data_IF_493104148923
#
_entry.id   IF_493104148923
#
_cell.length_a   1.000
_cell.length_b   1.000
_cell.length_c   1.000
_cell.angle_alpha   90.00
_cell.angle_beta   90.00
_cell.angle_gamma   90.00
#
_symmetry.space_group_name_H-M   'P 1'
#
loop_
_entity.id
_entity.type
_entity.pdbx_description
1 polymer ?
#
# COMPACT_ATOMS: atom_id res chain seq x y z
N UNK A 1 -22.22 6.43 13.69
CA UNK A 1 -21.24 6.08 14.44
C UNK A 1 -20.47 6.72 15.40
N UNK A 2 -19.70 7.45 15.35
CA UNK A 2 -19.11 8.44 16.01
C UNK A 2 -20.42 8.93 17.38
N UNK A 3 -20.85 9.92 16.74
CA UNK A 3 -22.02 10.36 17.83
C UNK A 3 -22.75 9.44 18.36
N UNK A 4 -23.11 7.94 18.37
CA UNK A 4 -23.36 6.56 18.94
C UNK A 4 -22.29 6.87 20.52
N UNK A 5 -21.27 6.87 20.21
CA UNK A 5 -20.02 6.43 21.44
C UNK A 5 -19.58 8.00 21.48
N UNK A 6 -19.62 8.89 21.01
CA UNK A 6 -19.07 10.58 21.68
C UNK A 6 -19.13 10.91 23.35
N UNK A 7 -20.09 9.98 24.05
CA UNK A 7 -20.31 10.46 25.32
C UNK A 7 -19.18 9.10 26.09
N UNK A 8 -18.89 8.74 25.55
CA UNK A 8 -17.65 6.78 26.08
C UNK A 8 -16.09 7.61 26.08
N UNK A 9 -16.23 8.02 25.00
CA UNK A 9 -14.88 8.71 24.68
C UNK A 9 -14.26 9.88 25.68
N UNK A 10 -13.19 9.41 26.59
CA UNK A 10 -12.98 10.25 27.67
C UNK A 10 -12.61 11.43 27.53
N UNK A 11 -13.38 12.44 28.10
CA UNK A 11 -13.54 13.77 28.17
C UNK A 11 -12.67 14.66 27.64
N UNK A 12 -11.32 14.33 27.12
CA UNK A 12 -10.45 15.07 26.96
C UNK A 12 -9.50 15.15 25.78
N UNK A 13 -10.63 15.30 24.75
CA UNK A 13 -10.26 14.65 23.78
C UNK A 13 -10.98 15.60 22.58
N UNK A 14 -9.74 16.05 21.78
CA UNK A 14 -10.24 17.27 20.88
C UNK A 14 -10.89 16.44 19.18
N UNK A 15 -12.21 16.40 19.06
CA UNK A 15 -12.81 15.94 18.18
C UNK A 15 -12.96 16.80 16.39
N UNK A 16 -12.44 16.91 15.59
CA UNK A 16 -12.40 17.59 14.27
C UNK A 16 -13.29 17.14 13.14
N UNK A 17 -13.84 17.46 12.37
CA UNK A 17 -14.95 17.01 11.72
C UNK A 17 -14.74 18.21 10.45
N UNK A 18 -13.77 16.93 9.50
CA UNK A 18 -13.77 17.28 7.99
C UNK A 18 -14.88 17.44 6.91
N UNK A 19 -15.24 18.10 6.45
CA UNK A 19 -16.43 18.31 6.17
C UNK A 19 -17.58 20.02 6.28
N UNK A 20 -18.57 19.89 5.24
CA UNK A 20 -19.33 21.06 5.20
C UNK A 20 -20.65 21.09 6.65
N UNK A 21 -21.01 20.48 7.18
CA UNK A 21 -21.75 20.32 8.26
C UNK A 21 -21.15 19.38 9.46
N UNK A 22 -20.63 20.33 9.51
CA UNK A 22 -19.79 20.11 11.51
C UNK A 22 -20.50 19.98 12.44
N UNK A 23 -20.84 18.29 13.35
CA UNK A 23 -21.30 18.19 14.41
C UNK A 23 -21.22 18.80 15.50
N UNK A 24 -22.27 18.99 16.49
CA UNK A 24 -22.08 20.13 17.45
C UNK A 24 -21.19 19.05 18.67
N UNK A 25 -20.73 18.06 18.35
CA UNK A 25 -19.65 17.72 19.16
C UNK A 25 -18.50 17.69 19.02
N UNK A 26 -18.25 18.44 17.67
CA UNK A 26 -17.03 18.27 16.78
C UNK A 26 -16.42 19.66 16.77
N UNK A 27 -15.36 19.89 16.10
CA UNK A 27 -14.98 21.64 15.83
C UNK A 27 -14.67 21.15 14.08
N UNK A 28 -15.27 21.62 13.33
CA UNK A 28 -14.64 22.22 12.28
C UNK A 28 -13.13 23.00 11.65
N UNK A 29 -12.81 21.27 10.93
CA UNK A 29 -11.51 21.71 10.82
C UNK A 29 -10.96 22.96 9.41
N UNK A 30 -11.88 22.44 8.82
CA UNK A 30 -12.12 24.46 8.47
C UNK A 30 -11.66 25.59 8.79
N UNK A 31 -12.60 25.48 9.78
CA UNK A 31 -12.45 27.20 10.43
C UNK A 31 -11.64 27.11 11.25
N UNK A 32 -11.32 26.24 12.04
CA UNK A 32 -9.88 26.28 12.71
C UNK A 32 -8.53 26.07 12.30
N UNK A 33 -8.49 25.93 10.80
CA UNK A 33 -7.47 26.38 9.67
C UNK A 33 -7.42 27.13 8.80
N UNK A 34 -8.55 27.98 8.73
CA UNK A 34 -9.00 29.15 8.23
C UNK A 34 -7.71 30.52 8.55
N UNK A 35 -7.28 30.65 10.05
CA UNK A 35 -6.16 31.11 10.29
C UNK A 35 -4.93 31.06 11.01
N UNK A 36 -4.81 29.36 10.63
CA UNK A 36 -3.37 29.28 10.97
C UNK A 36 -2.57 29.29 10.09
N UNK A 37 -1.12 29.86 10.61
CA UNK A 37 0.19 30.11 9.65
C UNK A 37 0.46 29.08 8.51
N UNK A 38 0.36 29.32 7.52
CA UNK A 38 1.63 28.29 6.63
C UNK A 38 2.29 28.20 6.35
N UNK A 39 3.36 28.61 7.70
CA UNK A 39 5.29 28.40 7.87
C UNK A 39 4.87 27.40 8.32
N UNK A 40 6.18 26.45 7.77
CA UNK A 40 6.38 25.29 8.73
C UNK A 40 7.11 25.59 10.07
N UNK A 41 6.49 24.84 10.89
CA UNK A 41 6.53 24.69 12.13
C UNK A 41 7.94 24.25 13.11
N UNK A 42 8.73 24.17 11.67
CA UNK A 42 9.96 23.40 11.98
C UNK A 42 10.17 22.64 13.24
N UNK A 43 9.83 21.87 13.68
CA UNK A 43 9.22 20.78 14.97
C UNK A 43 11.11 19.91 14.37
N UNK A 44 12.06 20.00 15.32
CA UNK A 44 12.62 18.92 14.67
C UNK A 44 12.12 17.19 15.37
N UNK A 45 12.53 16.72 13.86
CA UNK A 45 11.95 14.89 13.92
C UNK A 45 13.26 14.40 14.28
N UNK A 46 13.28 12.76 14.44
CA UNK A 46 14.41 11.86 14.41
C UNK A 46 13.62 11.03 13.92
N UNK A 47 14.25 10.14 12.65
CA UNK A 47 13.84 8.94 11.93
C UNK A 47 13.46 7.89 13.44
N UNK A 48 14.08 7.90 14.47
CA UNK A 48 13.05 6.82 16.07
C UNK A 48 12.10 7.50 16.43
N UNK A 49 11.73 8.84 16.03
CA UNK A 49 10.71 9.30 17.11
C UNK A 49 9.35 8.47 16.42
N UNK A 50 8.06 8.36 16.90
CA UNK A 50 7.05 7.37 16.54
C UNK A 50 6.06 8.29 15.89
N UNK A 51 5.85 7.60 14.69
CA UNK A 51 5.02 8.30 13.52
C UNK A 51 3.92 7.88 13.17
N UNK A 52 3.53 6.88 13.11
CA UNK A 52 2.20 6.13 13.02
C UNK A 52 1.86 4.75 13.80
N UNK A 53 0.46 4.91 13.85
CA UNK A 53 -0.86 3.40 14.25
C UNK A 53 -1.49 3.20 13.09
N UNK A 54 -1.00 1.54 12.75
CA UNK A 54 -2.03 0.89 11.96
C UNK A 54 -2.49 0.12 12.83
N UNK A 55 -3.61 -0.21 12.05
CA UNK A 55 -4.65 -1.35 12.90
C UNK A 55 -4.57 -2.57 11.64
N UNK A 56 -4.18 -3.60 12.14
CA UNK A 56 -4.33 -4.49 11.37
C UNK A 56 -5.91 -5.75 12.11
N UNK A 57 -6.39 -6.71 10.71
CA UNK A 57 -7.64 -7.25 11.46
C UNK A 57 -7.39 -8.18 12.48
N UNK A 58 -5.99 -8.60 12.68
CA UNK A 58 -5.47 -9.54 13.72
C UNK A 58 -6.29 -11.08 13.30
N UNK A 59 -5.70 -12.02 13.54
CA UNK A 59 -6.20 -13.41 13.32
C UNK A 59 -7.02 -13.66 14.87
N UNK A 60 -6.66 -12.70 15.90
CA UNK A 60 -7.39 -12.99 17.53
C UNK A 60 -9.40 -12.17 17.50
N UNK A 61 -9.37 -11.75 16.49
CA UNK A 61 -10.85 -11.16 16.47
C UNK A 61 -10.29 -9.40 16.62
N UNK A 62 -9.63 -9.27 17.37
CA UNK A 62 -9.30 -7.75 17.83
C UNK A 62 -8.41 -7.21 17.30
N UNK A 63 -8.41 -6.08 16.63
CA UNK A 63 -7.71 -5.17 16.11
C UNK A 63 -6.25 -4.90 16.61
N UNK A 64 -4.81 -5.50 16.08
CA UNK A 64 -3.92 -4.86 16.71
C UNK A 64 -3.35 -3.19 16.21
N UNK A 65 -2.96 -3.05 17.60
CA UNK A 65 -2.05 -1.36 17.25
C UNK A 65 -0.67 -1.79 16.58
N UNK A 66 -0.51 -1.51 15.29
CA UNK A 66 1.16 -1.53 14.86
C UNK A 66 1.94 -0.22 14.68
N UNK A 67 2.62 -0.12 15.61
CA UNK A 67 3.59 0.95 16.20
C UNK A 67 4.39 1.14 15.00
N UNK A 68 4.70 2.14 14.22
CA UNK A 68 5.88 2.72 13.26
C UNK A 68 6.69 3.83 13.77
N UNK A 69 7.99 4.17 13.41
CA UNK A 69 8.74 5.28 13.57
C UNK A 69 8.57 5.94 11.65
N UNK A 70 9.38 7.07 12.05
CA UNK A 70 9.97 7.88 10.86
C UNK A 70 10.48 6.80 9.93
N UNK A 71 12.07 6.35 10.24
CA UNK A 71 12.58 5.25 9.44
C UNK A 71 11.46 4.40 9.19
N UNK A 72 11.03 3.60 9.59
CA UNK A 72 10.47 2.39 8.87
C UNK A 72 9.36 2.70 7.67
N UNK A 73 8.70 4.19 7.98
CA UNK A 73 7.95 4.74 6.83
C UNK A 73 8.70 5.25 5.53
N UNK A 74 9.67 5.83 5.86
CA UNK A 74 10.24 6.67 4.87
C UNK A 74 11.07 5.07 4.05
N UNK A 75 11.63 4.21 4.48
CA UNK A 75 12.28 2.63 4.23
C UNK A 75 10.91 2.30 3.28
N UNK A 76 10.03 2.13 3.50
CA UNK A 76 8.99 1.50 2.97
C UNK A 76 8.68 2.05 1.90
N UNK A 77 8.62 3.70 1.65
CA UNK A 77 8.30 4.57 0.39
C UNK A 77 9.60 4.62 -0.60
N UNK A 78 10.84 4.39 -0.17
CA UNK A 78 11.90 4.33 -0.86
C UNK A 78 12.23 2.97 -1.46
N UNK A 79 11.80 2.25 -0.71
CA UNK A 79 12.10 0.77 -1.12
C UNK A 79 10.80 0.50 -2.45
N UNK A 80 9.66 0.89 -2.40
CA UNK A 80 9.06 0.76 -3.87
C UNK A 80 9.19 1.47 -4.97
N UNK A 81 9.90 3.06 -4.42
CA UNK A 81 10.29 3.82 -5.72
C UNK A 81 11.61 2.77 -6.41
N UNK A 82 12.23 2.21 -5.85
CA UNK A 82 13.62 1.78 -5.99
C UNK A 82 13.04 0.36 -6.93
N UNK A 83 12.34 -0.87 -5.93
CA UNK A 83 11.67 -2.14 -7.22
C UNK A 83 11.21 -1.54 -8.21
N UNK A 84 10.13 -0.92 -8.31
CA UNK A 84 9.34 -0.13 -9.59
C UNK A 84 10.05 0.90 -10.67
N UNK A 85 11.22 1.09 -10.33
CA UNK A 85 12.16 2.05 -10.63
C UNK A 85 11.10 2.88 -11.56
N UNK A 86 10.90 3.80 -10.43
CA UNK A 86 9.76 5.22 -10.61
C UNK A 86 10.83 6.22 -10.95
N UNK A 87 10.49 6.53 -12.20
CA UNK A 87 10.90 7.94 -12.60
C UNK A 87 10.48 9.02 -12.34
N UNK A 88 10.89 10.07 -12.54
CA UNK A 88 10.29 11.62 -12.27
C UNK A 88 9.32 11.93 -13.09
N UNK A 89 9.30 11.37 -14.36
CA UNK A 89 8.25 11.28 -15.35
C UNK A 89 6.84 10.43 -15.29
N UNK A 90 7.27 9.60 -14.51
CA UNK A 90 6.36 8.31 -14.09
C UNK A 90 5.03 9.43 -13.13
N UNK A 91 3.79 8.65 -13.54
CA UNK A 91 2.38 8.78 -13.22
C UNK A 91 1.97 7.70 -12.36
N UNK A 92 1.71 7.45 -10.62
CA UNK A 92 1.13 6.47 -10.19
C UNK A 92 -0.27 6.94 -10.22
N UNK A 93 -0.89 5.84 -10.58
CA UNK A 93 -2.64 5.87 -10.24
C UNK A 93 -2.64 5.17 -8.46
N UNK A 94 -3.36 5.80 -7.89
CA UNK A 94 -3.31 5.30 -6.44
C UNK A 94 -5.10 5.01 -6.49
N UNK A 95 -5.24 3.62 -6.40
CA UNK A 95 -6.52 3.10 -6.10
C UNK A 95 -7.26 2.81 -4.83
N UNK A 96 -6.68 2.20 -3.88
CA UNK A 96 -7.05 2.13 -2.63
C UNK A 96 -6.94 3.29 -1.57
N UNK A 97 -7.53 2.84 -0.78
CA UNK A 97 -7.53 4.19 0.05
C UNK A 97 -5.98 4.41 1.29
N UNK A 98 -6.13 5.54 1.44
CA UNK A 98 -4.29 6.13 2.01
C UNK A 98 -4.19 5.54 3.12
N UNK A 99 -5.49 4.80 3.95
CA UNK A 99 -5.28 4.44 5.72
C UNK A 99 -4.78 2.57 5.10
N UNK A 100 -4.36 2.34 3.79
CA UNK A 100 -3.88 0.96 3.77
C UNK A 100 -2.22 1.52 3.16
N UNK A 101 -1.41 1.05 3.91
CA UNK A 101 -0.08 0.81 4.16
C UNK A 101 0.44 0.97 2.77
N UNK A 102 -0.30 0.05 1.65
CA UNK A 102 0.64 -0.46 0.42
C UNK A 102 0.32 0.97 -0.63
N UNK A 103 -0.82 1.25 -0.75
CA UNK A 103 -1.23 2.50 -1.30
C UNK A 103 -0.47 3.61 -1.03
N UNK A 104 -0.41 4.18 0.26
CA UNK A 104 0.32 5.29 0.93
C UNK A 104 1.59 4.97 0.58
N UNK A 105 2.66 4.05 0.53
CA UNK A 105 3.90 4.14 0.40
C UNK A 105 4.05 3.64 -1.08
N UNK A 106 3.52 3.38 -1.90
CA UNK A 106 3.50 3.59 -3.51
C UNK A 106 3.40 5.34 -3.72
N UNK A 107 2.10 5.39 -3.28
CA UNK A 107 2.25 7.00 -3.25
C UNK A 107 3.64 8.09 -3.29
N UNK A 108 3.98 8.03 -1.66
CA UNK A 108 5.01 8.36 -1.18
C UNK A 108 6.33 8.07 -1.94
N UNK A 109 6.52 7.01 -2.13
CA UNK A 109 8.09 6.53 -3.05
C UNK A 109 7.95 7.60 -4.17
N UNK A 110 6.37 7.40 -4.96
CA UNK A 110 6.22 8.62 -5.89
C UNK A 110 6.68 10.04 -5.97
N UNK A 111 6.67 10.73 -4.55
CA UNK A 111 6.71 12.06 -3.98
C UNK A 111 8.17 12.31 -3.68
N UNK A 112 9.05 11.00 -3.52
CA UNK A 112 10.64 11.04 -3.15
C UNK A 112 11.11 11.39 -4.56
N UNK A 113 10.80 10.91 -5.24
CA UNK A 113 11.50 11.42 -7.02
C UNK A 113 10.36 12.02 -7.62
N UNK A 114 9.87 12.81 -6.66
CA UNK A 114 9.26 13.76 -7.38
C UNK A 114 8.11 13.81 -8.38
N UNK A 115 7.40 12.05 -8.78
CA UNK A 115 6.62 12.15 -9.70
C UNK A 115 5.19 12.20 -9.46
N UNK A 116 4.30 12.38 -10.29
CA UNK A 116 2.92 12.63 -9.74
C UNK A 116 2.24 11.28 -9.71
N UNK A 117 1.24 11.89 -8.94
CA UNK A 117 0.18 10.43 -8.16
C UNK A 117 -0.97 11.02 -8.44
N UNK A 118 -2.08 10.43 -8.55
CA UNK A 118 -3.43 10.49 -9.18
C UNK A 118 -4.16 9.77 -8.08
N UNK A 119 -4.94 10.42 -6.93
CA UNK A 119 -5.81 9.43 -6.41
C UNK A 119 -7.52 9.51 -7.01
N UNK A 120 -7.71 8.02 -7.17
CA UNK A 120 -8.76 7.99 -7.45
C UNK A 120 -9.80 7.24 -6.81
N UNK A 121 -10.75 8.07 -6.53
CA UNK A 121 -11.96 7.97 -5.86
C UNK A 121 -12.75 6.44 -6.88
N UNK A 122 -13.17 5.37 -6.68
CA UNK A 122 -13.79 4.37 -7.68
C UNK A 122 -12.90 2.86 -8.10
N UNK A 123 -13.73 1.59 -8.05
CA UNK A 123 -12.66 0.70 -8.45
C UNK A 123 -13.36 -0.03 -9.53
N UNK A 124 -14.31 0.85 -10.20
CA UNK A 124 -14.84 0.16 -11.22
C UNK A 124 -13.84 0.32 -12.61
N UNK A 125 -14.26 -0.95 -13.48
CA UNK A 125 -12.93 -1.28 -15.08
C UNK A 125 -13.50 0.32 -15.51
N UNK A 126 -14.36 0.79 -15.90
CA UNK A 126 -14.60 2.11 -16.28
C UNK A 126 -13.54 3.24 -15.87
N UNK A 127 -13.86 3.87 -14.34
CA UNK A 127 -13.15 4.63 -13.83
C UNK A 127 -11.66 3.75 -13.61
N UNK A 128 -11.08 2.80 -13.28
CA UNK A 128 -9.49 2.76 -13.69
C UNK A 128 -9.03 2.74 -15.10
N UNK A 129 -9.87 2.60 -16.09
CA UNK A 129 -9.21 2.75 -17.73
C UNK A 129 -9.36 4.14 -18.04
N UNK A 130 -10.66 5.02 -17.63
CA UNK A 130 -10.63 6.25 -17.68
C UNK A 130 -9.41 7.50 -16.84
N UNK A 131 -9.22 7.17 -15.74
CA UNK A 131 -7.79 7.83 -15.18
C UNK A 131 -6.67 7.51 -15.54
N UNK A 132 -6.49 5.92 -16.04
CA UNK A 132 -5.21 5.59 -16.57
C UNK A 132 -5.40 6.68 -18.29
N UNK A 133 -6.15 6.90 -18.99
CA UNK A 133 -6.47 7.35 -20.04
C UNK A 133 -5.85 8.66 -19.90
N UNK A 134 -6.50 9.57 -19.07
CA UNK A 134 -6.82 10.96 -18.50
C UNK A 134 -5.74 11.48 -18.57
N UNK A 135 -5.04 10.92 -17.51
CA UNK A 135 -4.28 11.34 -16.43
C UNK A 135 -2.96 10.57 -16.79
N UNK A 136 -3.09 10.01 -18.15
CA UNK A 136 -1.74 9.43 -18.40
C UNK A 136 -0.73 8.37 -17.73
N UNK A 137 -1.43 7.98 -16.83
CA UNK A 137 -0.76 7.17 -15.91
C UNK A 137 0.13 5.96 -16.50
N UNK A 138 1.44 5.80 -15.94
CA UNK A 138 2.54 5.47 -16.29
C UNK A 138 2.66 3.53 -15.33
N UNK A 139 2.25 3.89 -14.28
CA UNK A 139 2.41 2.58 -12.80
C UNK A 139 0.96 2.57 -12.33
N UNK A 140 0.56 1.34 -12.33
CA UNK A 140 -1.20 1.67 -11.49
C UNK A 140 -0.50 0.10 -10.76
N UNK A 141 -1.16 0.12 -9.34
CA UNK A 141 -1.61 -0.75 -8.42
C UNK A 141 -2.98 -1.48 -8.32
N UNK A 142 -3.08 -2.32 -8.44
CA UNK A 142 -4.44 -3.37 -8.37
C UNK A 142 -4.56 -4.12 -7.36
N UNK A 143 -5.68 -4.66 -7.06
CA UNK A 143 -5.83 -5.93 -5.70
C UNK A 143 -6.63 -7.14 -7.09
N UNK A 144 -5.77 -7.84 -6.78
CA UNK A 144 -6.77 -9.15 -7.51
C UNK A 144 -8.13 -9.08 -8.21
N UNK A 145 -9.03 -9.11 -7.22
CA UNK A 145 -10.39 -8.55 -7.63
C UNK A 145 -10.35 -7.84 -8.82
N UNK A 146 -9.83 -6.01 -8.91
CA UNK A 146 -9.86 -5.45 -10.11
C UNK A 146 -9.11 -6.04 -11.08
N UNK A 147 -8.31 -6.28 -11.16
CA UNK A 147 -7.40 -7.54 -12.47
C UNK A 147 -8.62 -8.65 -12.97
N UNK A 148 -9.31 -9.03 -11.97
CA UNK A 148 -10.49 -10.07 -12.62
C UNK A 148 -11.76 -8.81 -13.08
N UNK A 149 -12.36 -7.77 -12.71
CA UNK A 149 -13.38 -7.00 -13.08
C UNK A 149 -12.74 -6.41 -14.08
N UNK A 150 -11.63 -5.94 -14.59
CA UNK A 150 -10.78 -5.22 -15.67
C UNK A 150 -11.63 -6.50 -16.77
N UNK A 151 -10.58 -7.45 -16.74
CA UNK A 151 -10.64 -8.36 -17.55
C UNK A 151 -12.02 -9.06 -18.11
N UNK A 152 -12.61 -9.22 -17.39
CA UNK A 152 -14.30 -9.54 -17.25
C UNK A 152 -14.91 -8.47 -17.97
N UNK A 153 -15.28 -7.16 -17.79
CA UNK A 153 -15.26 -6.36 -18.38
C UNK A 153 -15.24 -6.00 -19.95
N UNK A 154 -13.71 -6.23 -20.44
CA UNK A 154 -13.40 -6.25 -21.65
C UNK A 154 -13.56 -7.58 -22.41
N UNK A 155 -13.89 -8.50 -21.95
CA UNK A 155 -14.27 -10.24 -22.24
C UNK A 155 -15.95 -9.98 -22.36
N UNK A 156 -16.41 -8.98 -22.46
CA UNK A 156 -18.19 -9.00 -22.14
C UNK A 156 -18.27 -7.93 -22.64
N UNK A 157 -17.53 -7.26 -23.35
CA UNK A 157 -17.80 -5.65 -24.21
C UNK A 157 -18.59 -4.56 -23.17
N UNK A 158 -18.38 -4.43 -22.09
CA UNK A 158 -18.70 -3.65 -21.20
C UNK A 158 -17.82 -2.40 -20.99
N UNK A 159 -16.56 -2.80 -21.80
CA UNK A 159 -15.28 -1.99 -22.06
C UNK A 159 -14.97 -2.40 -23.15
N UNK A 160 -14.82 -1.06 -24.12
CA UNK A 160 -13.67 -1.47 -25.39
C UNK A 160 -12.57 -0.86 -25.55
N UNK A 161 -11.50 -1.00 -25.40
CA UNK A 161 -10.48 -1.22 -24.82
C UNK A 161 -9.55 0.46 -25.83
N UNK A 162 -10.31 0.66 -27.33
CA UNK A 162 -10.08 1.05 -28.33
C UNK A 162 -10.28 2.43 -27.87
N UNK A 163 -11.31 3.06 -26.95
CA UNK A 163 -11.74 4.05 -25.99
C UNK A 163 -10.68 4.98 -25.45
N UNK A 164 -9.62 4.12 -25.27
CA UNK A 164 -8.76 4.68 -24.20
C UNK A 164 -7.17 4.53 -24.72
N UNK A 165 -6.58 5.88 -24.17
CA UNK A 165 -5.26 5.93 -24.48
C UNK A 165 -4.16 4.67 -23.24
N UNK A 166 -3.65 3.58 -23.47
CA UNK A 166 -3.10 2.84 -22.58
C UNK A 166 -1.73 3.08 -22.39
N UNK A 167 -1.28 3.25 -24.03
CA UNK A 167 0.09 2.88 -24.19
C UNK A 167 0.91 3.16 -23.33
N UNK A 168 0.91 4.04 -22.79
CA UNK A 168 2.18 4.62 -21.48
C UNK A 168 1.93 4.22 -20.00
N UNK A 169 1.08 3.02 -20.24
CA UNK A 169 0.78 2.55 -18.73
C UNK A 169 2.12 1.04 -18.96
N UNK A 170 3.16 1.29 -18.28
CA UNK A 170 4.04 0.26 -18.28
C UNK A 170 4.06 -0.92 -17.42
N UNK A 171 3.53 -0.34 -16.11
CA UNK A 171 3.86 -1.77 -15.23
C UNK A 171 2.63 -1.52 -14.39
N UNK A 172 2.01 -2.92 -14.26
CA UNK A 172 0.77 -3.38 -13.22
C UNK A 172 0.97 -4.07 -12.06
N UNK A 173 1.23 -3.57 -10.79
CA UNK A 173 1.68 -3.88 -9.75
C UNK A 173 0.55 -4.84 -9.27
N UNK A 174 0.10 -5.71 -8.70
CA UNK A 174 -0.69 -6.40 -8.16
C UNK A 174 -0.38 -7.22 -6.86
N UNK A 175 -0.93 -6.87 -5.45
CA UNK A 175 -0.34 -7.04 -4.20
C UNK A 175 -1.92 -7.39 -3.58
N UNK A 176 -1.64 -7.51 -1.93
CA UNK A 176 -2.41 -7.72 -0.94
C UNK A 176 -2.93 -9.25 -0.90
N UNK A 177 -2.82 -10.26 -1.62
CA UNK A 177 -3.34 -11.49 -1.59
C UNK A 177 -2.32 -12.51 -2.62
N UNK A 178 -2.17 -14.04 -2.87
CA UNK A 178 -1.77 -14.49 -3.30
C UNK A 178 -2.52 -14.20 -4.99
N UNK A 179 -0.99 -14.20 -6.02
CA UNK A 179 -1.58 -13.93 -7.33
C UNK A 179 -1.84 -15.30 -8.53
N UNK A 180 -2.75 -15.53 -8.76
CA UNK A 180 -3.29 -16.63 -9.74
C UNK A 180 -1.78 -16.89 -11.07
N UNK A 181 -1.43 -17.14 -11.16
CA UNK A 181 -0.93 -17.59 -12.55
C UNK A 181 -1.00 -17.09 -13.90
N UNK A 182 -2.83 -17.82 -14.00
CA UNK A 182 -3.46 -17.81 -14.92
C UNK A 182 -4.11 -16.66 -15.10
N UNK A 183 -4.28 -15.77 -13.95
CA UNK A 183 -4.26 -14.24 -14.22
C UNK A 183 -3.75 -13.27 -14.71
N UNK A 184 -2.45 -13.72 -14.27
CA UNK A 184 -1.20 -13.09 -14.96
C UNK A 184 -1.01 -13.47 -16.67
N UNK A 185 -1.02 -14.27 -17.06
CA UNK A 185 -1.04 -15.05 -18.28
C UNK A 185 -2.29 -14.47 -19.24
N UNK A 186 -3.66 -14.69 -18.37
CA UNK A 186 -4.89 -13.93 -19.81
C UNK A 186 -4.27 -12.00 -19.34
N UNK A 187 -4.02 -11.87 -18.47
CA UNK A 187 -3.57 -9.94 -18.53
C UNK A 187 -2.87 -9.86 -19.34
N UNK A 188 -1.61 -10.27 -19.73
CA UNK A 188 -0.77 -10.48 -20.51
C UNK A 188 -0.60 -10.83 -22.07
N UNK A 189 -1.72 -11.76 -22.17
CA UNK A 189 -2.35 -11.78 -23.64
C UNK A 189 -3.53 -10.35 -24.22
N UNK A 190 -3.61 -9.49 -23.26
CA UNK A 190 -4.64 -8.31 -23.56
C UNK A 190 -3.46 -7.09 -23.45
N UNK A 191 -2.85 -7.12 -22.61
CA UNK A 191 -1.75 -6.45 -22.68
C UNK A 191 -0.36 -6.60 -22.58
N UNK A 192 -0.21 -6.81 -23.89
CA UNK A 192 1.25 -7.76 -23.89
C UNK A 192 2.90 -6.86 -23.83
N UNK A 193 2.49 -5.71 -23.14
CA UNK A 193 3.45 -4.69 -23.35
C UNK A 193 3.97 -4.03 -21.76
N UNK A 194 2.44 -4.62 -20.76
CA UNK A 194 2.74 -4.16 -19.38
C UNK A 194 3.95 -5.56 -18.87
N UNK A 195 4.92 -4.34 -17.77
CA UNK A 195 5.04 -4.67 -17.00
C UNK A 195 4.54 -6.18 -15.64
N UNK A 196 4.39 -6.27 -15.01
CA UNK A 196 3.93 -7.11 -13.87
C UNK A 196 5.09 -7.17 -12.86
N UNK A 197 4.72 -6.91 -11.51
CA UNK A 197 5.34 -7.17 -10.30
C UNK A 197 4.79 -7.37 -9.43
N UNK A 198 4.78 -8.13 -8.29
CA UNK A 198 3.83 -8.42 -6.52
C UNK A 198 4.80 -8.48 -5.48
N UNK A 199 4.65 -8.00 -5.11
CA UNK A 199 5.14 -8.09 -3.39
C UNK A 199 4.72 -8.90 -2.24
N UNK A 200 5.35 -9.43 -1.71
CA UNK A 200 4.62 -9.81 0.04
C UNK A 200 5.29 -9.00 1.19
N UNK A 201 4.67 -8.42 2.04
CA UNK A 201 4.74 -7.68 3.02
C UNK A 201 3.19 -7.45 4.20
N UNK A 202 3.85 -7.39 5.56
CA UNK A 202 2.38 -7.26 6.51
C UNK A 202 2.43 -5.37 7.24
N UNK A 203 1.21 -5.26 7.72
CA UNK A 203 1.60 -3.83 8.36
C UNK A 203 2.44 -4.00 9.29
N UNK A 204 3.13 -5.02 9.71
CA UNK A 204 4.24 -4.92 10.76
C UNK A 204 5.53 -4.99 10.03
N UNK A 205 5.44 -5.06 8.49
CA UNK A 205 6.28 -4.67 8.14
C UNK A 205 6.78 -3.32 7.88
N UNK A 206 5.57 -2.60 7.45
CA UNK A 206 5.27 -1.40 7.15
C UNK A 206 4.96 -1.60 6.08
N UNK A 207 4.64 -2.89 5.33
CA UNK A 207 3.81 -3.13 3.80
C UNK A 207 3.40 -2.45 3.25
N UNK A 208 4.13 -2.15 1.93
CA UNK A 208 3.90 -3.13 0.65
C UNK A 208 4.95 -4.46 0.73
N UNK A 209 5.73 -3.98 0.63
CA UNK A 209 6.84 -5.78 0.80
C UNK A 209 8.40 -5.50 1.12
N UNK A 210 8.43 -6.95 2.40
CA UNK A 210 9.97 -6.64 2.57
C UNK A 210 10.06 -7.92 1.27
N UNK A 211 9.36 -8.13 0.41
CA UNK A 211 9.87 -9.43 -0.64
C UNK A 211 9.34 -8.81 -1.96
N UNK A 212 9.88 -9.08 -3.06
CA UNK A 212 9.61 -8.28 -4.18
C UNK A 212 9.48 -9.57 -5.79
N UNK A 213 8.90 -9.62 -6.49
CA UNK A 213 9.34 -10.56 -7.34
C UNK A 213 9.83 -9.87 -8.55
N UNK A 214 9.71 -8.64 -8.52
CA UNK A 214 10.63 -7.72 -9.58
C UNK A 214 9.85 -7.81 -10.65
N UNK A 215 10.38 -6.67 -11.11
CA UNK A 215 9.67 -6.38 -12.49
C UNK A 215 10.14 -7.17 -13.75
N UNK A 216 8.99 -7.35 -14.73
CA UNK A 216 9.16 -8.83 -15.62
C UNK A 216 9.72 -10.33 -14.93
N UNK A 217 9.33 -10.39 -14.06
CA UNK A 217 9.75 -11.80 -13.81
C UNK A 217 8.35 -12.72 -13.65
N UNK A 218 7.56 -12.59 -15.15
CA UNK A 218 6.48 -13.27 -15.41
C UNK A 218 6.53 -15.36 -15.41
N UNK A 219 7.60 -15.81 -15.44
CA UNK A 219 7.76 -16.97 -15.44
C UNK A 219 8.36 -17.38 -13.87
N UNK A 220 7.94 -16.76 -12.68
CA UNK A 220 7.87 -16.64 -11.62
C UNK A 220 6.51 -16.85 -10.87
N UNK A 221 5.45 -16.14 -11.96
CA UNK A 221 4.49 -16.00 -10.77
C UNK A 221 3.73 -16.82 -10.03
N UNK A 222 3.32 -16.85 -8.75
CA UNK A 222 2.75 -17.06 -7.77
C UNK A 222 3.89 -17.61 -6.65
N UNK A 223 5.37 -17.04 -6.98
CA UNK A 223 6.39 -16.80 -5.87
C UNK A 223 6.43 -15.25 -5.36
N UNK A 224 6.53 -15.14 -4.30
CA UNK A 224 6.83 -13.54 -4.06
C UNK A 224 7.94 -12.85 -3.62
N UNK A 225 8.91 -13.72 -4.12
CA UNK A 225 10.27 -13.49 -4.60
C UNK A 225 11.74 -13.19 -3.38
N UNK A 226 12.16 -12.36 -3.83
CA UNK A 226 13.38 -12.42 -2.97
C UNK A 226 13.26 -11.02 -2.04
N UNK A 227 14.74 -11.10 -1.10
CA UNK A 227 14.02 -9.90 0.24
C UNK A 227 14.12 -8.85 -0.85
N UNK A 228 13.60 -8.05 -0.30
CA UNK A 228 13.68 -6.22 -0.97
C UNK A 228 14.56 -5.32 0.03
N UNK A 229 15.31 -4.46 -0.95
CA UNK A 229 16.58 -3.20 -0.02
C UNK A 229 16.11 -2.93 0.77
N UNK A 230 17.46 -2.93 1.81
CA UNK A 230 18.14 -3.32 3.14
C UNK A 230 16.83 -4.61 4.02
N UNK A 231 16.47 -5.56 3.39
CA UNK A 231 15.42 -6.77 4.26
C UNK A 231 16.67 -7.81 3.80
N UNK A 232 16.53 -8.58 4.73
CA UNK A 232 16.40 -9.95 4.71
C UNK A 232 16.00 -10.96 5.18
N UNK A 233 15.52 -12.19 4.50
CA UNK A 233 14.78 -13.59 4.85
C UNK A 233 15.40 -14.43 5.33
N UNK A 234 14.55 -15.26 5.64
CA UNK A 234 14.69 -16.57 6.20
C UNK A 234 13.55 -17.71 6.44
N UNK A 235 13.72 -18.84 5.41
CA UNK A 235 12.23 -19.43 5.85
C UNK A 235 12.90 -20.69 7.02
N UNK A 236 12.32 -21.17 8.31
CA UNK A 236 12.44 -21.70 9.46
C UNK A 236 11.74 -22.73 9.81
N UNK A 237 12.44 -23.76 10.03
CA UNK A 237 11.43 -24.83 10.52
C UNK A 237 11.12 -24.87 12.01
N UNK A 238 9.71 -25.72 12.29
CA UNK A 238 9.23 -25.84 13.81
C UNK A 238 10.53 -26.21 15.14
N UNK A 239 11.90 -26.22 14.34
CA UNK A 239 13.03 -26.10 15.56
C UNK A 239 13.84 -25.06 15.36
N UNK A 240 13.50 -24.66 15.03
CA UNK A 240 13.99 -22.55 15.22
C UNK A 240 15.27 -22.72 14.11
N UNK A 241 15.56 -23.71 13.07
CA UNK A 241 16.72 -23.55 12.45
C UNK A 241 15.98 -23.46 10.87
N UNK A 242 17.24 -22.78 9.55
CA UNK A 242 16.91 -22.76 8.37
C UNK A 242 16.08 -23.89 7.92
N UNK A 243 15.62 -24.49 6.77
CA UNK A 243 15.23 -25.50 6.28
C UNK A 243 15.76 -25.27 4.78
N UNK A 244 15.73 -27.18 4.77
CA UNK A 244 16.65 -26.99 2.98
C UNK A 244 16.00 -26.54 1.90
N UNK A 245 16.20 -25.87 0.84
CA UNK A 245 15.76 -25.65 -0.41
C UNK A 245 14.71 -26.77 -1.14
N UNK A 246 13.07 -26.17 -1.04
CA UNK A 246 12.13 -26.88 -1.05
C UNK A 246 10.86 -27.56 -0.46
N UNK A 247 12.00 -27.23 0.84
CA UNK A 247 11.10 -27.51 2.55
C UNK A 247 10.52 -26.25 2.85
N UNK A 248 9.31 -26.64 3.53
CA UNK A 248 8.13 -25.57 3.71
C UNK A 248 8.77 -25.78 5.63
N UNK A 249 8.30 -23.84 5.78
CA UNK A 249 9.30 -23.68 6.80
C UNK A 249 8.04 -21.94 7.20
N UNK A 250 8.27 -21.10 8.01
CA UNK A 250 7.93 -19.60 8.39
C UNK A 250 8.94 -18.67 7.82
N UNK A 251 7.77 -18.13 7.44
CA UNK A 251 8.68 -16.92 6.13
C UNK A 251 9.41 -15.64 7.81
N UNK A 252 10.29 -15.90 7.82
CA UNK A 252 11.10 -14.98 8.72
C UNK A 252 11.49 -13.80 8.03
N UNK A 253 11.89 -11.97 8.45
CA UNK A 253 11.86 -10.86 7.78
C UNK A 253 12.54 -9.95 8.68
N UNK A 254 13.44 -9.94 8.26
CA UNK A 254 14.34 -8.43 9.22
C UNK A 254 14.32 -7.44 8.25
N UNK A 255 14.07 -6.07 8.59
CA UNK A 255 15.12 -4.83 8.23
C UNK A 255 14.50 -4.21 8.42
N UNK A 256 14.19 -2.23 8.39
CA UNK A 256 14.18 -1.04 8.95
C UNK A 256 13.08 -0.47 9.12
N UNK A 257 11.97 -1.59 7.97
CA UNK A 257 10.93 -1.16 7.71
C UNK A 257 9.44 -2.54 8.94
N UNK A 258 10.29 -3.15 9.54
CA UNK A 258 9.63 -3.99 10.57
C UNK A 258 9.01 -2.57 12.04
N UNK A 259 8.00 -2.96 12.44
CA UNK A 259 7.44 -1.99 13.59
C UNK A 259 7.80 -2.14 14.72
N UNK A 260 7.95 -1.02 15.19
CA UNK A 260 8.32 -0.69 16.51
C UNK A 260 8.09 -1.86 17.65
N UNK A 261 6.57 -1.49 18.05
CA UNK A 261 5.76 -3.05 18.50
C UNK A 261 4.35 -2.81 18.30
N UNK A 262 3.85 -3.90 18.95
CA UNK A 262 2.15 -3.36 19.10
C UNK A 262 2.31 -2.42 20.33
N UNK A 263 1.39 -1.67 20.29
CA UNK A 263 1.44 -0.31 20.70
C UNK A 263 0.21 -0.84 21.87
N UNK A 264 1.20 -0.64 23.25
CA UNK A 264 0.21 -0.97 24.50
C UNK A 264 -0.18 -2.55 24.42
N UNK A 265 0.80 -3.25 24.16
CA UNK A 265 0.64 -4.92 23.84
C UNK A 265 2.05 -5.51 23.94
N UNK A 266 2.89 -5.66 25.03
CA UNK A 266 3.99 -6.20 25.21
C UNK A 266 4.24 -7.65 24.86
N UNK A 267 3.30 -7.89 25.44
CA UNK A 267 3.13 -10.08 25.04
C UNK A 267 3.35 -10.58 24.11
N UNK A 268 2.27 -9.51 23.04
CA UNK A 268 2.61 -9.66 21.40
C UNK A 268 3.73 -9.66 20.56
N UNK A 269 4.29 -8.29 21.33
CA UNK A 269 5.46 -7.93 20.97
C UNK A 269 6.66 -9.07 21.12
N UNK A 270 6.90 -9.71 22.11
CA UNK A 270 8.06 -10.71 22.38
C UNK A 270 7.45 -12.06 21.81
N UNK A 271 6.22 -12.56 21.49
CA UNK A 271 6.20 -13.24 20.32
C UNK A 271 6.54 -13.21 19.03
#
# INVERSE_FOLDING_TARGET
>A
RIEEIVDTIQRNRLLFFVGTDCPTFAESYNELTANCSSKDPMIPLKESDDAAIYFSSGTTGFPKAILHNHESLAQAAEMEQIHHNVQHDDVFLCIPPLYHTGAKFHWMGNLIVGSKAVILRGVKPVDILSAVSSEQCTTVWLLVPWVQDILHAIETGEVNLDDYKLDQWRLMHVGAQPVPKSLIERWLQIFPHHDYDTNYGLSESTGPGCVHLGIGNVDHVGAIGIPGYRWQTRIVGEDGHDVENGEVGELWVKGPGVMTCYYNNPEATAE
#
